data_IF_254286937566
#
_entry.id   IF_254286937566
#
_cell.length_a   1.000
_cell.length_b   1.000
_cell.length_c   1.000
_cell.angle_alpha   90.00
_cell.angle_beta   90.00
_cell.angle_gamma   90.00
#
_symmetry.space_group_name_H-M   'P 1'
#
loop_
_entity.id
_entity.type
_entity.pdbx_description
1 polymer ?
#
# COMPACT_ATOMS: atom_id res chain seq x y z
N UNK A 1 12.27 -5.26 0.76
CA UNK A 1 11.56 -5.07 0.32
C UNK A 1 11.91 -3.53 -0.12
N UNK A 2 11.42 -2.94 -1.59
CA UNK A 2 11.33 -1.96 -1.45
C UNK A 2 10.07 -1.14 -1.93
N UNK A 3 9.82 -0.40 -1.30
CA UNK A 3 8.96 0.72 -1.44
C UNK A 3 8.83 1.82 -2.05
N UNK A 4 8.40 2.55 -3.00
CA UNK A 4 8.10 3.46 -3.96
C UNK A 4 6.67 4.16 -3.87
N UNK A 5 6.51 5.16 -2.62
CA UNK A 5 5.69 6.14 -2.57
C UNK A 5 5.59 7.15 -3.76
N UNK A 6 4.02 7.60 -4.53
CA UNK A 6 4.53 8.63 -5.20
C UNK A 6 2.43 9.26 -4.22
N UNK A 7 2.94 10.52 -4.29
CA UNK A 7 1.64 11.64 -3.32
C UNK A 7 1.88 12.47 -4.84
N UNK A 8 0.17 12.66 -4.83
CA UNK A 8 -0.13 13.97 -5.86
C UNK A 8 -1.30 14.42 -4.79
N UNK A 9 -1.19 15.94 -4.20
CA UNK A 9 -2.11 16.61 -3.93
C UNK A 9 -3.19 17.36 -4.87
N UNK A 10 -4.03 17.50 -4.93
CA UNK A 10 -5.36 17.83 -5.93
C UNK A 10 -6.29 18.86 -5.00
N UNK A 11 -5.98 20.23 -5.37
CA UNK A 11 -6.40 21.32 -4.61
C UNK A 11 -6.46 20.94 -3.18
N UNK A 12 -7.28 21.40 -2.25
CA UNK A 12 -6.75 21.33 -1.07
C UNK A 12 -7.42 20.16 -0.06
N UNK A 13 -8.38 19.76 -0.98
CA UNK A 13 -9.48 18.32 -0.62
C UNK A 13 -9.19 17.05 -0.49
N UNK A 14 -8.45 16.93 -1.82
CA UNK A 14 -8.16 15.47 -2.01
C UNK A 14 -6.68 15.19 -2.11
N UNK A 15 -6.21 14.26 -1.86
CA UNK A 15 -4.85 13.38 -2.14
C UNK A 15 -4.72 12.35 -2.39
N UNK A 16 -4.44 11.74 -3.88
CA UNK A 16 -4.27 11.00 -3.95
C UNK A 16 -2.48 10.23 -4.36
N UNK A 17 -2.68 8.93 -3.83
CA UNK A 17 -1.22 7.85 -3.33
C UNK A 17 -1.05 6.78 -4.26
N UNK A 18 -0.01 6.30 -4.74
CA UNK A 18 0.30 5.65 -5.40
C UNK A 18 1.23 4.69 -4.61
N UNK A 19 1.36 3.70 -4.17
CA UNK A 19 2.24 2.84 -3.26
C UNK A 19 3.03 1.79 -4.44
N UNK A 20 3.66 1.66 -5.03
CA UNK A 20 4.62 0.18 -5.59
C UNK A 20 5.37 0.20 -4.48
N UNK A 21 5.44 -1.28 -4.39
CA UNK A 21 6.12 -2.38 -3.70
C UNK A 21 6.80 -3.64 -4.58
N UNK A 22 8.19 -3.47 -4.05
CA UNK A 22 9.16 -4.43 -5.11
C UNK A 22 9.65 -5.25 -4.17
N UNK A 23 9.64 -6.77 -4.42
CA UNK A 23 10.55 -7.78 -3.82
C UNK A 23 11.75 -7.83 -4.17
N UNK A 24 12.63 -7.40 -3.77
CA UNK A 24 13.93 -7.63 -3.91
C UNK A 24 14.99 -8.81 -3.51
N UNK A 25 14.46 -10.47 -3.77
CA UNK A 25 15.10 -11.25 -3.41
C UNK A 25 14.74 -12.18 -4.35
N UNK A 26 15.74 -13.21 -4.41
CA UNK A 26 15.40 -14.59 -5.55
C UNK A 26 14.40 -15.17 -5.66
N UNK A 27 14.17 -14.76 -7.22
CA UNK A 27 12.28 -15.64 -7.31
C UNK A 27 12.00 -16.99 -7.25
N UNK A 28 13.07 -17.79 -6.57
CA UNK A 28 12.55 -18.88 -6.33
C UNK A 28 11.75 -18.91 -4.65
N UNK A 29 12.15 -17.77 -3.85
CA UNK A 29 11.67 -17.44 -2.54
C UNK A 29 10.03 -16.76 -2.56
N UNK A 30 9.51 -16.83 -1.43
CA UNK A 30 8.47 -16.41 -1.46
C UNK A 30 8.46 -15.70 -0.12
N UNK A 31 8.37 -13.95 -0.17
CA UNK A 31 7.75 -13.31 0.96
C UNK A 31 6.10 -14.10 1.67
N UNK A 32 6.22 -14.03 2.76
CA UNK A 32 4.47 -14.08 3.55
C UNK A 32 4.41 -13.09 4.35
N UNK A 33 2.95 -12.95 4.69
CA UNK A 33 2.63 -12.48 5.80
C UNK A 33 3.05 -10.87 5.94
N UNK A 34 2.48 -10.15 4.41
CA UNK A 34 3.54 -8.78 3.97
C UNK A 34 2.17 -7.69 4.59
N UNK A 35 2.61 -6.75 5.38
CA UNK A 35 1.93 -5.87 5.62
C UNK A 35 2.27 -4.56 5.10
N UNK A 36 1.48 -3.67 4.35
CA UNK A 36 2.20 -2.29 4.82
C UNK A 36 1.18 -1.54 4.99
N UNK A 37 1.79 -0.44 5.64
CA UNK A 37 1.22 0.15 6.45
C UNK A 37 1.51 1.91 5.45
N UNK A 38 0.24 2.37 5.73
CA UNK A 38 0.28 4.19 5.13
C UNK A 38 -0.69 4.80 5.99
N UNK A 39 0.23 5.91 6.41
CA UNK A 39 -0.28 6.73 7.21
C UNK A 39 -1.51 7.52 6.21
N UNK A 40 -2.71 8.00 6.41
CA UNK A 40 -3.59 9.11 6.39
C UNK A 40 -3.81 10.44 7.01
N UNK A 41 -3.99 11.36 6.76
CA UNK A 41 -4.26 12.66 7.56
C UNK A 41 -4.98 12.59 8.54
N UNK A 42 -5.49 13.34 9.93
CA UNK A 42 -6.22 13.00 10.64
C UNK A 42 -8.03 13.47 10.35
N UNK A 43 -7.93 14.55 9.52
CA UNK A 43 -8.75 14.80 8.97
C UNK A 43 -9.68 14.20 7.70
N UNK A 44 -8.71 12.89 7.62
CA UNK A 44 -9.32 12.03 6.19
C UNK A 44 -10.72 11.39 6.77
N UNK A 45 -11.70 12.14 5.77
CA UNK A 45 -12.91 11.91 5.54
C UNK A 45 -13.16 10.48 4.73
N UNK A 46 -12.72 10.12 4.12
CA UNK A 46 -13.27 8.89 2.89
C UNK A 46 -11.73 8.54 2.21
N UNK A 47 -11.58 7.09 1.81
CA UNK A 47 -10.68 7.27 1.21
C UNK A 47 -11.20 5.94 0.41
N UNK A 48 -10.62 6.05 -0.97
CA UNK A 48 -11.28 4.88 -2.55
C UNK A 48 -9.55 3.93 -2.56
N UNK A 49 -9.58 2.82 -2.24
CA UNK A 49 -8.55 1.71 -2.62
C UNK A 49 -9.12 1.05 -3.80
N UNK A 50 -7.63 1.28 -4.91
CA UNK A 50 -7.64 -0.06 -5.88
C UNK A 50 -6.60 -0.99 -5.61
N UNK A 51 -6.53 -2.06 -5.28
CA UNK A 51 -5.20 -3.13 -5.28
C UNK A 51 -5.52 -4.40 -5.76
N UNK A 52 -4.69 -4.80 -7.30
CA UNK A 52 -4.90 -6.17 -7.59
C UNK A 52 -4.61 -6.98 -6.75
N UNK A 53 -3.54 -7.17 -5.90
CA UNK A 53 -3.23 -7.85 -4.92
C UNK A 53 -3.08 -7.84 -3.49
N UNK A 54 -3.65 -8.31 -2.76
CA UNK A 54 -4.00 -8.81 -1.44
C UNK A 54 -5.36 -8.04 -1.20
N UNK A 55 -5.49 -7.21 0.02
CA UNK A 55 -6.59 -6.63 0.91
C UNK A 55 -5.84 -5.37 1.09
N UNK A 56 -6.54 -4.27 0.81
CA UNK A 56 -6.35 -3.08 1.33
C UNK A 56 -7.67 -2.12 2.35
N UNK A 57 -7.37 -2.11 3.24
CA UNK A 57 -8.69 -1.01 4.38
C UNK A 57 -8.05 -0.43 4.60
N UNK A 58 -9.17 1.17 4.91
CA UNK A 58 -8.74 1.88 5.80
C UNK A 58 -9.12 1.90 7.00
N UNK A 59 -8.17 1.89 8.16
CA UNK A 59 -8.63 1.94 10.02
C UNK A 59 -8.44 3.02 10.52
N UNK A 60 -9.25 4.47 10.40
CA UNK A 60 -9.40 5.62 11.11
C UNK A 60 -9.25 5.68 11.76
N UNK A 61 -9.35 4.75 12.96
CA UNK A 61 -8.92 4.84 14.71
C UNK A 61 -7.39 4.53 14.44
N UNK A 62 -7.06 4.19 13.86
CA UNK A 62 -5.10 3.85 13.92
C UNK A 62 -4.52 4.99 12.83
N UNK A 63 -5.60 5.99 11.83
CA UNK A 63 -4.78 6.84 10.90
C UNK A 63 -4.20 6.68 9.57
N UNK A 64 -4.63 5.43 9.46
CA UNK A 64 -3.90 4.01 8.52
C UNK A 64 -4.48 3.48 7.36
N UNK A 65 -4.71 3.27 6.00
CA UNK A 65 -4.31 2.47 4.94
C UNK A 65 -3.62 1.32 5.70
N UNK A 66 -4.08 0.23 5.90
CA UNK A 66 -3.87 -1.58 6.31
C UNK A 66 -3.61 -2.07 4.56
N UNK A 67 -2.65 -2.45 4.19
CA UNK A 67 -2.73 -3.17 2.78
C UNK A 67 -2.30 -4.55 3.05
N UNK A 68 -2.50 -5.56 3.42
CA UNK A 68 -1.68 -7.09 3.57
C UNK A 68 -2.14 -7.92 2.42
N UNK A 69 -0.68 -8.28 1.81
CA UNK A 69 -1.00 -9.76 1.01
C UNK A 69 -0.23 -11.03 1.40
N UNK A 70 -0.93 -12.11 1.51
CA UNK A 70 -0.73 -13.10 1.98
C UNK A 70 0.62 -13.73 1.75
N UNK A 71 0.77 -13.77 0.37
CA UNK A 71 2.57 -14.01 0.02
C UNK A 71 2.89 -13.25 -1.21
N UNK A 72 3.99 -13.12 -1.71
CA UNK A 72 4.53 -12.80 -3.12
C UNK A 72 6.19 -12.95 -3.50
N UNK A 73 5.97 -13.55 -4.58
CA UNK A 73 7.17 -13.83 -5.18
C UNK A 73 8.67 -13.27 -5.02
N UNK A 74 9.88 -13.50 -5.31
CA UNK A 74 10.61 -12.96 -5.61
C UNK A 74 10.69 -12.51 -7.11
N UNK A 75 11.26 -10.89 -6.83
CA UNK A 75 11.35 -10.12 -8.32
C UNK A 75 10.29 -9.66 -9.12
N UNK A 76 9.23 -9.36 -8.19
CA UNK A 76 7.93 -9.14 -8.36
C UNK A 76 7.39 -7.93 -8.37
N UNK A 77 6.03 -7.10 -8.54
CA UNK A 77 6.08 -5.91 -8.25
C UNK A 77 4.54 -6.20 -8.03
N UNK A 78 3.87 -4.78 -6.55
CA UNK A 78 2.53 -4.77 -6.72
C UNK A 78 2.12 -3.45 -6.30
N UNK A 79 1.25 -2.98 -6.72
CA UNK A 79 1.08 -0.95 -6.27
C UNK A 79 -0.79 -1.51 -5.57
N UNK A 80 -0.58 -0.33 -4.91
CA UNK A 80 -1.90 0.10 -4.26
C UNK A 80 -2.69 1.40 -4.61
#
# INVERSE_FOLDING_TARGET
FRVIPLVREIGRTKMEVKIVVKSNFKPTLIGQKIEIRIPTPPNTCDVQLLCMKGKAKHKSSENAIVWKMKRMGGMKESQL
#
